data_IF_382634999192
#
_entry.id   IF_382634999192
#
_cell.length_a   1.000
_cell.length_b   1.000
_cell.length_c   1.000
_cell.angle_alpha   90.00
_cell.angle_beta   90.00
_cell.angle_gamma   90.00
#
_symmetry.space_group_name_H-M   'P 1'
#
loop_
_entity.id
_entity.type
_entity.pdbx_description
1 polymer ?
#
# COMPACT_ATOMS: atom_id res chain seq x y z
N UNK A 1 102.42 -12.59 -11.59
CA UNK A 1 102.31 -13.32 -10.04
C UNK A 1 101.09 -14.11 -10.47
N UNK A 2 101.40 -14.91 -10.30
CA UNK A 2 100.37 -16.11 -9.84
C UNK A 2 98.36 -16.22 -10.59
N UNK A 3 98.45 -17.13 -10.54
CA UNK A 3 98.32 -18.51 -10.62
C UNK A 3 97.03 -19.34 -11.12
N UNK A 4 97.42 -20.30 -11.67
CA UNK A 4 96.31 -21.64 -12.23
C UNK A 4 95.16 -21.63 -11.15
N UNK A 5 93.99 -22.47 -11.85
CA UNK A 5 92.97 -23.30 -11.37
C UNK A 5 91.89 -23.74 -12.43
N UNK A 6 92.41 -24.89 -13.30
CA UNK A 6 91.60 -25.89 -13.99
C UNK A 6 91.24 -27.23 -13.00
N UNK A 7 89.91 -27.84 -12.77
CA UNK A 7 89.76 -28.92 -14.00
C UNK A 7 88.28 -28.85 -14.28
N UNK A 8 87.41 -29.86 -14.53
CA UNK A 8 87.84 -31.24 -15.01
C UNK A 8 86.59 -31.34 -16.00
N UNK A 9 86.67 -32.68 -17.38
CA UNK A 9 86.14 -33.16 -18.16
C UNK A 9 85.44 -34.55 -17.10
N UNK A 10 84.16 -34.63 -18.27
CA UNK A 10 83.89 -36.29 -18.41
C UNK A 10 82.55 -35.83 -18.63
N UNK A 11 81.70 -36.47 -19.60
CA UNK A 11 82.52 -37.01 -21.45
C UNK A 11 80.97 -37.75 -21.52
N UNK A 12 80.81 -38.35 -22.86
CA UNK A 12 80.12 -39.69 -23.51
C UNK A 12 78.96 -38.73 -23.75
N UNK A 13 77.84 -39.79 -24.88
CA UNK A 13 78.34 -40.24 -25.98
C UNK A 13 77.66 -40.14 -27.44
N UNK A 14 77.64 -39.78 -28.49
CA UNK A 14 77.90 -41.15 -29.57
C UNK A 14 76.31 -41.21 -30.17
N UNK A 15 76.35 -41.32 -31.17
CA UNK A 15 75.27 -42.20 -32.19
C UNK A 15 73.78 -41.77 -32.54
N UNK A 16 74.13 -40.82 -33.95
CA UNK A 16 74.28 -41.07 -34.97
C UNK A 16 72.43 -41.48 -35.57
N UNK A 17 71.59 -40.87 -36.39
CA UNK A 17 70.97 -41.70 -37.71
C UNK A 17 69.61 -41.07 -37.54
N UNK A 18 68.83 -40.49 -38.40
CA UNK A 18 68.24 -40.92 -39.77
C UNK A 18 67.43 -41.80 -39.18
N UNK A 19 65.61 -41.48 -39.49
CA UNK A 19 64.84 -40.66 -40.74
C UNK A 19 62.85 -40.66 -40.15
N UNK A 20 62.85 -40.80 -41.43
CA UNK A 20 61.75 -39.42 -41.51
C UNK A 20 59.71 -40.00 -41.21
N UNK A 21 58.79 -38.90 -40.75
CA UNK A 21 57.83 -39.10 -41.62
C UNK A 21 56.51 -38.21 -41.07
N UNK A 22 56.22 -37.47 -42.23
CA UNK A 22 54.59 -36.91 -42.35
C UNK A 22 54.08 -35.90 -40.99
N UNK A 23 53.71 -34.71 -41.98
CA UNK A 23 52.94 -33.96 -42.07
C UNK A 23 51.62 -33.81 -40.91
N UNK A 24 52.02 -32.78 -40.47
CA UNK A 24 50.74 -32.24 -39.76
C UNK A 24 50.30 -30.50 -39.67
N UNK A 25 49.97 -30.55 -40.33
CA UNK A 25 49.45 -29.04 -40.83
C UNK A 25 49.32 -27.96 -39.10
N UNK A 26 49.92 -27.03 -38.93
CA UNK A 26 49.46 -26.35 -38.17
C UNK A 26 48.50 -25.10 -38.20
N UNK A 27 47.59 -25.48 -37.82
CA UNK A 27 46.16 -24.70 -37.56
C UNK A 27 46.25 -23.71 -36.12
N UNK A 28 47.14 -22.63 -35.94
CA UNK A 28 46.84 -22.02 -34.13
C UNK A 28 45.22 -21.74 -34.60
N UNK A 29 44.50 -22.72 -33.46
CA UNK A 29 42.97 -22.15 -33.24
C UNK A 29 43.06 -21.00 -32.57
N UNK A 30 42.70 -20.38 -33.01
CA UNK A 30 42.57 -18.66 -32.59
C UNK A 30 41.73 -18.72 -31.16
N UNK A 31 42.02 -19.17 -29.89
CA UNK A 31 41.96 -19.17 -28.56
C UNK A 31 41.41 -17.80 -28.41
N UNK A 32 40.38 -18.26 -27.44
CA UNK A 32 39.57 -17.23 -26.65
C UNK A 32 38.90 -15.99 -27.07
N UNK A 33 37.87 -15.54 -28.23
CA UNK A 33 36.63 -15.30 -27.97
C UNK A 33 36.49 -15.41 -26.52
N UNK A 34 37.07 -15.04 -25.52
CA UNK A 34 36.16 -14.69 -23.72
C UNK A 34 37.05 -13.43 -22.93
N UNK A 35 37.34 -12.56 -23.56
CA UNK A 35 37.25 -11.00 -22.73
C UNK A 35 36.84 -10.16 -23.23
N UNK A 36 35.39 -9.85 -23.04
CA UNK A 36 34.58 -8.61 -22.86
C UNK A 36 33.42 -9.14 -22.98
N UNK A 37 33.10 -9.32 -21.52
CA UNK A 37 31.77 -8.92 -21.23
C UNK A 37 31.44 -8.87 -19.33
N UNK A 38 32.25 -7.97 -19.17
CA UNK A 38 31.48 -7.04 -18.01
C UNK A 38 31.01 -6.08 -18.58
N UNK A 39 29.55 -5.86 -17.88
CA UNK A 39 28.85 -4.64 -17.91
C UNK A 39 27.49 -5.16 -18.52
N UNK A 40 26.50 -5.90 -18.87
CA UNK A 40 25.51 -6.15 -19.51
C UNK A 40 24.22 -6.55 -18.77
N UNK A 41 24.43 -6.63 -17.45
CA UNK A 41 23.59 -6.40 -16.46
C UNK A 41 23.32 -5.26 -14.93
N UNK A 42 22.95 -4.35 -15.47
CA UNK A 42 22.12 -3.75 -14.78
C UNK A 42 20.96 -2.83 -15.07
N UNK A 43 20.39 -2.93 -16.30
CA UNK A 43 19.28 -3.25 -17.26
C UNK A 43 17.81 -3.48 -16.60
N UNK A 44 18.09 -4.55 -16.22
CA UNK A 44 16.84 -5.55 -16.12
C UNK A 44 16.77 -5.52 -14.56
N UNK A 45 17.33 -5.71 -13.91
CA UNK A 45 17.32 -5.14 -12.26
C UNK A 45 16.56 -4.08 -11.90
N UNK A 46 16.31 -3.10 -12.51
CA UNK A 46 16.29 -1.69 -12.45
C UNK A 46 14.79 -1.48 -12.66
N UNK A 47 14.26 -2.51 -14.27
CA UNK A 47 12.54 -2.42 -14.41
C UNK A 47 12.09 -3.26 -13.63
N UNK A 48 12.68 -4.45 -12.82
CA UNK A 48 11.70 -4.86 -12.01
C UNK A 48 11.39 -4.25 -10.34
N UNK A 49 12.02 -3.18 -10.02
CA UNK A 49 11.77 -2.27 -9.13
C UNK A 49 10.48 -1.45 -9.10
N UNK A 50 9.88 -0.91 -10.63
CA UNK A 50 8.90 0.26 -10.63
C UNK A 50 8.05 -0.31 -11.14
N UNK A 51 7.66 -2.08 -10.94
CA UNK A 51 6.61 -2.62 -10.62
C UNK A 51 5.98 -2.89 -9.35
N UNK A 52 6.55 -2.20 -8.11
CA UNK A 52 6.06 -2.35 -6.76
C UNK A 52 5.48 -1.01 -6.19
N UNK A 53 4.26 -1.05 -6.30
CA UNK A 53 3.61 -0.40 -5.27
C UNK A 53 2.45 0.78 -5.47
N UNK A 54 1.94 0.83 -6.23
CA UNK A 54 0.52 1.64 -6.48
C UNK A 54 -0.46 1.24 -5.25
N UNK A 55 0.04 1.45 -3.80
CA UNK A 55 -1.06 0.88 -3.14
C UNK A 55 -2.31 2.06 -3.38
N UNK A 56 -3.39 1.99 -3.13
CA UNK A 56 -4.02 2.56 -3.53
C UNK A 56 -4.48 3.12 -1.98
N UNK A 57 -4.30 4.34 -1.66
CA UNK A 57 -4.71 4.95 -0.25
C UNK A 57 -6.68 4.81 -0.64
N UNK A 58 -6.77 3.75 0.32
CA UNK A 58 -8.56 3.46 0.45
C UNK A 58 -8.76 4.68 1.41
N UNK A 59 -9.89 5.46 0.62
CA UNK A 59 -10.83 6.23 0.89
C UNK A 59 -11.03 5.69 2.17
N UNK A 60 -11.17 6.22 3.34
CA UNK A 60 -11.94 5.77 4.43
C UNK A 60 -13.22 6.88 4.49
N UNK A 61 -14.50 6.36 4.43
CA UNK A 61 -15.77 7.62 5.08
C UNK A 61 -15.35 7.55 6.63
N UNK A 62 -15.63 8.52 7.07
CA UNK A 62 -15.76 8.53 9.02
C UNK A 62 -16.53 9.31 9.10
N UNK A 63 -18.01 8.91 9.97
CA UNK A 63 -19.07 9.32 10.82
C UNK A 63 -17.95 10.51 11.97
N UNK A 64 -19.00 11.29 12.03
CA UNK A 64 -18.39 12.22 13.51
C UNK A 64 -19.05 11.09 14.74
N UNK A 65 -18.17 11.15 15.92
CA UNK A 65 -18.36 10.30 17.43
C UNK A 65 -19.94 10.02 17.88
N UNK A 66 -20.51 10.89 17.69
CA UNK A 66 -21.75 10.70 17.84
C UNK A 66 -23.01 10.20 17.21
N UNK A 67 -22.60 9.62 15.90
CA UNK A 67 -23.19 8.49 15.13
C UNK A 67 -22.55 7.51 15.62
N UNK A 68 -23.66 6.88 16.04
CA UNK A 68 -23.72 5.25 16.77
C UNK A 68 -24.95 4.73 16.35
N UNK A 69 -25.02 3.41 16.95
CA UNK A 69 -25.95 2.71 16.73
C UNK A 69 -26.66 2.46 18.26
N UNK A 70 -28.06 2.69 18.19
CA UNK A 70 -28.60 2.87 19.17
C UNK A 70 -28.89 4.34 19.61
N UNK A 71 -28.45 5.27 18.56
CA UNK A 71 -28.13 6.66 19.27
C UNK A 71 -30.17 7.35 19.31
N UNK A 72 -30.19 8.72 19.52
CA UNK A 72 -31.40 9.10 19.42
C UNK A 72 -30.95 10.96 18.72
N UNK A 73 -31.66 10.91 17.71
CA UNK A 73 -31.71 12.22 17.26
C UNK A 73 -32.61 13.59 17.76
N UNK A 74 -32.36 14.37 17.82
CA UNK A 74 -33.16 15.74 18.34
C UNK A 74 -34.56 15.51 17.62
N UNK A 75 -35.79 15.83 18.07
CA UNK A 75 -37.06 16.26 17.44
C UNK A 75 -37.10 17.44 16.91
N UNK A 76 -37.72 18.08 15.88
CA UNK A 76 -38.49 18.95 15.38
C UNK A 76 -36.96 20.11 15.49
N UNK A 77 -35.89 19.90 14.98
CA UNK A 77 -34.93 20.54 14.92
C UNK A 77 -34.26 19.72 13.45
N UNK A 78 -33.62 20.77 12.78
CA UNK A 78 -32.65 19.99 11.98
C UNK A 78 -31.97 19.34 11.76
N UNK A 79 -32.11 18.49 11.60
CA UNK A 79 -30.60 17.05 11.47
C UNK A 79 -29.17 17.32 11.03
N UNK A 80 -28.65 17.87 11.81
CA UNK A 80 -26.88 17.64 11.20
C UNK A 80 -26.30 16.66 11.32
N UNK A 81 -25.84 16.13 9.87
CA UNK A 81 -24.93 15.16 9.84
C UNK A 81 -23.67 15.32 9.00
N UNK A 82 -22.79 14.97 9.77
CA UNK A 82 -20.78 15.17 9.35
C UNK A 82 -19.96 14.53 9.68
N UNK A 83 -19.55 14.01 9.03
CA UNK A 83 -17.76 13.31 8.99
C UNK A 83 -17.01 13.85 7.79
N UNK A 84 -15.87 13.23 7.72
CA UNK A 84 -14.85 13.00 6.82
C UNK A 84 -15.15 11.69 6.02
N UNK A 85 -14.74 12.67 4.91
CA UNK A 85 -14.30 11.54 3.43
C UNK A 85 -13.20 12.09 2.92
N UNK A 86 -12.74 11.20 1.11
CA UNK A 86 -11.75 11.57 0.65
C UNK A 86 -12.24 13.12 0.38
N UNK A 87 -11.30 14.01 -0.28
CA UNK A 87 -11.06 15.66 -0.33
C UNK A 87 -12.24 15.54 -1.81
N UNK A 88 -13.21 16.24 -1.95
CA UNK A 88 -13.83 16.69 -3.33
C UNK A 88 -14.68 15.32 -3.85
N UNK A 89 -15.38 14.76 -2.73
CA UNK A 89 -15.92 13.47 -2.93
C UNK A 89 -17.62 13.86 -2.79
N UNK A 90 -18.47 12.92 -3.67
CA UNK A 90 -19.62 13.16 -3.20
C UNK A 90 -20.08 12.18 -1.97
N UNK A 91 -20.83 12.59 -0.89
CA UNK A 91 -21.60 12.18 0.12
C UNK A 91 -23.19 12.48 -0.14
N UNK A 92 -23.95 11.32 0.15
CA UNK A 92 -24.89 11.41 0.43
C UNK A 92 -25.59 10.72 1.48
N UNK A 93 -26.61 11.36 2.39
CA UNK A 93 -27.12 10.89 3.69
C UNK A 93 -28.25 10.52 3.69
N UNK A 94 -28.94 9.01 3.71
CA UNK A 94 -30.77 9.17 4.28
C UNK A 94 -31.07 8.54 5.13
N UNK A 95 -32.03 9.07 5.56
CA UNK A 95 -32.76 9.45 7.11
C UNK A 95 -34.17 8.81 7.33
N UNK A 96 -35.04 8.08 7.12
CA UNK A 96 -36.59 7.72 6.49
C UNK A 96 -36.67 8.58 5.47
N UNK A 97 -37.93 9.08 4.81
CA UNK A 97 -38.26 9.87 4.05
C UNK A 97 -36.87 11.19 3.43
N UNK A 98 -36.26 11.26 4.37
CA UNK A 98 -35.06 12.56 4.23
C UNK A 98 -34.07 11.53 3.73
N UNK A 99 -33.32 12.69 2.44
CA UNK A 99 -31.96 12.11 1.84
C UNK A 99 -31.85 13.82 1.76
N UNK A 100 -30.15 13.86 1.65
CA UNK A 100 -29.55 14.99 1.02
C UNK A 100 -28.01 14.64 0.93
N UNK A 101 -27.31 15.13 -0.23
CA UNK A 101 -26.00 15.02 -0.77
C UNK A 101 -25.22 16.47 -0.85
N UNK A 102 -24.35 15.98 -0.66
CA UNK A 102 -22.87 17.35 -0.71
C UNK A 102 -21.94 16.84 -1.05
N UNK A 103 -20.57 17.63 -1.27
CA UNK A 103 -19.07 17.29 -1.62
C UNK A 103 -18.43 17.78 -0.60
N UNK A 104 -17.82 16.71 0.32
CA UNK A 104 -16.61 17.00 1.05
C UNK A 104 -15.89 18.16 0.37
N UNK A 105 -14.93 18.89 1.38
CA UNK A 105 -14.06 19.60 1.22
C UNK A 105 -12.93 19.13 1.07
N UNK A 106 -12.11 20.10 0.67
CA UNK A 106 -10.60 20.38 0.33
C UNK A 106 -10.02 19.07 1.64
N UNK A 107 -10.28 19.62 2.59
CA UNK A 107 -9.66 19.18 3.97
C UNK A 107 -10.77 17.81 4.37
N UNK A 108 -11.04 17.18 3.32
CA UNK A 108 -12.27 16.18 3.60
C UNK A 108 -13.47 16.07 4.63
N UNK A 109 -13.98 17.49 4.57
CA UNK A 109 -14.80 17.42 5.79
C UNK A 109 -15.78 17.56 5.18
N UNK A 110 -17.12 17.21 5.96
CA UNK A 110 -18.20 17.37 4.96
C UNK A 110 -19.28 17.92 6.35
N UNK A 111 -20.57 18.30 5.81
CA UNK A 111 -22.07 18.53 6.56
C UNK A 111 -23.00 18.97 5.87
N UNK A 112 -23.61 18.40 6.03
CA UNK A 112 -25.36 17.79 5.05
C UNK A 112 -26.40 17.65 6.21
N UNK A 113 -27.69 18.93 5.99
CA UNK A 113 -28.43 19.24 6.40
C UNK A 113 -30.26 18.27 6.33
N UNK A 114 -30.32 17.92 6.82
CA UNK A 114 -31.56 16.89 6.75
C UNK A 114 -32.83 17.78 7.35
N UNK A 115 -33.71 17.70 7.09
CA UNK A 115 -35.17 18.37 7.10
C UNK A 115 -35.43 17.80 8.76
N UNK A 116 -36.50 18.07 9.70
CA UNK A 116 -36.71 18.19 10.91
C UNK A 116 -37.89 17.21 10.91
N UNK A 117 -37.66 16.03 11.89
CA UNK A 117 -38.32 14.88 11.81
C UNK A 117 -39.08 15.12 13.19
N UNK A 118 -40.91 14.83 13.46
CA UNK A 118 -41.70 14.68 14.70
C UNK A 118 -40.55 13.71 15.51
N UNK A 119 -40.97 13.59 16.53
CA UNK A 119 -40.73 12.14 17.46
C UNK A 119 -41.56 10.70 16.75
N UNK A 120 -40.24 10.29 17.03
CA UNK A 120 -41.49 8.51 16.83
C UNK A 120 -40.52 7.58 17.64
N UNK A 121 -41.17 6.61 18.29
CA UNK A 121 -40.16 5.64 18.32
C UNK A 121 -39.94 4.37 17.29
N UNK A 122 -40.15 5.01 16.38
CA UNK A 122 -39.78 3.84 15.19
C UNK A 122 -38.22 3.88 14.55
N UNK A 123 -37.61 2.66 14.99
CA UNK A 123 -36.23 2.79 15.02
C UNK A 123 -36.19 3.00 13.48
N UNK A 124 -34.94 3.33 13.22
CA UNK A 124 -35.01 3.71 11.42
C UNK A 124 -33.03 3.84 11.75
N UNK A 125 -32.52 3.45 10.31
CA UNK A 125 -31.07 3.30 9.90
C UNK A 125 -30.92 4.71 8.87
N UNK A 126 -29.58 5.34 9.79
CA UNK A 126 -28.72 6.13 8.82
C UNK A 126 -28.07 6.09 8.33
N UNK A 127 -28.29 6.35 6.56
CA UNK A 127 -27.24 5.76 5.50
C UNK A 127 -26.32 6.71 5.23
N UNK A 128 -25.05 6.47 5.28
CA UNK A 128 -23.98 7.30 4.92
C UNK A 128 -23.55 6.81 3.34
N UNK A 129 -23.64 7.35 2.63
CA UNK A 129 -22.89 6.80 1.02
C UNK A 129 -21.78 7.90 0.37
N UNK A 130 -20.82 7.42 -0.08
CA UNK A 130 -19.90 7.46 -1.03
C UNK A 130 -19.70 6.75 -2.39
N UNK A 131 -19.44 7.21 -3.56
CA UNK A 131 -19.14 6.28 -4.52
C UNK A 131 -18.41 5.03 -3.89
N UNK A 132 -17.83 4.95 -3.14
CA UNK A 132 -16.37 3.67 -2.65
C UNK A 132 -17.28 2.84 -1.72
N UNK A 133 -17.52 3.90 -0.94
CA UNK A 133 -18.15 2.73 0.31
C UNK A 133 -19.22 3.43 1.42
N UNK A 134 -19.89 2.37 1.92
CA UNK A 134 -20.99 2.42 2.57
C UNK A 134 -21.15 2.58 4.07
N UNK A 135 -21.73 3.41 4.89
CA UNK A 135 -21.74 3.26 6.56
C UNK A 135 -23.36 3.01 6.67
N UNK A 136 -23.71 2.35 7.72
CA UNK A 136 -25.29 2.26 7.93
C UNK A 136 -25.02 2.26 10.03
N UNK A 137 -25.81 3.44 10.37
CA UNK A 137 -26.24 3.50 11.62
C UNK A 137 -27.21 2.58 12.30
N UNK A 138 -27.55 1.62 12.61
CA UNK A 138 -28.76 1.65 13.15
C UNK A 138 -29.39 1.86 14.11
N UNK A 139 -30.51 1.53 14.54
CA UNK A 139 -31.45 1.96 15.91
C UNK A 139 -31.39 3.31 16.29
N UNK A 140 -31.39 4.01 15.32
CA UNK A 140 -31.81 5.29 15.22
C UNK A 140 -33.33 6.11 15.74
N UNK A 141 -33.28 6.54 16.91
CA UNK A 141 -34.79 6.98 17.04
C UNK A 141 -34.10 8.55 16.88
N UNK A 142 -36.37 8.93 16.89
CA UNK A 142 -36.17 10.70 17.47
C UNK A 142 -36.74 11.01 18.33
N UNK A 143 -36.33 11.55 18.86
CA UNK A 143 -37.09 12.27 19.83
C UNK A 143 -36.30 13.40 21.01
N UNK A 144 -35.97 13.14 22.26
CA UNK A 144 -35.77 13.83 23.28
C UNK A 144 -34.92 13.00 24.33
N UNK A 145 -33.40 14.00 24.30
CA UNK A 145 -32.72 12.85 25.99
C UNK A 145 -32.43 13.80 26.92
N UNK A 146 -33.55 12.87 27.89
CA UNK A 146 -33.42 13.65 29.48
C UNK A 146 -32.48 13.25 30.13
N UNK A 147 -31.32 14.08 30.81
CA UNK A 147 -30.75 13.42 32.19
C UNK A 147 -31.55 13.80 32.99
N UNK A 148 -31.94 12.34 33.64
CA UNK A 148 -31.90 12.39 35.10
C UNK A 148 -31.70 12.74 36.19
N UNK A 149 -31.26 13.77 36.57
CA UNK A 149 -30.48 13.70 37.71
C UNK A 149 -30.75 13.99 38.94
N UNK A 150 -31.31 13.39 39.31
CA UNK A 150 -31.99 12.99 40.87
C UNK A 150 -31.45 12.50 41.74
N UNK A 151 -31.11 13.55 42.84
CA UNK A 151 -30.64 12.99 44.64
C UNK A 151 -31.60 12.20 44.29
N UNK A 152 -31.72 11.24 45.36
CA UNK A 152 -31.81 10.27 46.80
C UNK A 152 -33.88 10.06 46.57
N UNK A 153 -33.91 9.09 45.01
CA UNK A 153 -35.27 8.30 45.24
C UNK A 153 -34.47 7.05 44.13
N UNK A 154 -33.58 6.30 44.25
CA UNK A 154 -33.79 4.90 43.64
C UNK A 154 -33.93 4.50 45.20
N UNK A 155 -34.43 3.95 46.22
CA UNK A 155 -34.68 3.05 47.29
C UNK A 155 -35.68 2.21 46.30
N UNK A 156 -34.95 1.07 46.21
CA UNK A 156 -35.97 -0.35 45.85
C UNK A 156 -35.46 -0.85 47.16
N UNK A 157 -37.12 -0.64 47.66
CA UNK A 157 -36.98 -1.76 48.85
C UNK A 157 -38.27 -2.86 48.26
#
# INVERSE_FOLDING_TARGET
MIGRCTPRSTGVASGRRTAPRHLAHEQPEDDTMFRSMRHARPLFALAAVLLCGTTGLRAELKLASPFRDHMVLQQQTQIRVWGWADPETQVTVAFGDRQASTTSGKDGRWMIHLDALPASAEPRTLVVETPNERQAVEDVLVGEVWLCSGQSNMAMT
#
